data_IF_433254448362
#
_entry.id   IF_433254448362
#
_cell.length_a   1.000
_cell.length_b   1.000
_cell.length_c   1.000
_cell.angle_alpha   90.00
_cell.angle_beta   90.00
_cell.angle_gamma   90.00
#
_symmetry.space_group_name_H-M   'P 1'
#
loop_
_entity.id
_entity.type
_entity.pdbx_description
1 polymer ?
#
# COMPACT_ATOMS: atom_id res chain seq x y z
N UNK A 1 -22.34 5.29 27.30
CA UNK A 1 -22.31 3.80 27.83
C UNK A 1 -21.09 3.46 26.99
N UNK A 2 -19.86 3.04 28.14
CA UNK A 2 -18.82 2.62 27.25
C UNK A 2 -18.93 1.41 26.52
N UNK A 3 -18.40 1.63 25.39
CA UNK A 3 -17.98 0.08 24.75
C UNK A 3 -16.50 -0.71 25.61
N UNK A 4 -17.45 -1.64 26.01
CA UNK A 4 -16.07 -2.54 26.48
C UNK A 4 -15.41 -3.22 24.95
N UNK A 5 -13.90 -3.94 25.30
CA UNK A 5 -13.40 -3.97 24.48
C UNK A 5 -13.82 -5.57 24.14
N UNK A 6 -15.21 -5.81 23.35
CA UNK A 6 -15.70 -6.47 22.36
C UNK A 6 -15.58 -6.85 21.11
N UNK A 7 -15.28 -8.30 20.75
CA UNK A 7 -15.38 -8.89 19.21
C UNK A 7 -16.93 -8.27 18.66
N UNK A 8 -17.34 -7.17 18.06
CA UNK A 8 -18.80 -7.74 17.19
C UNK A 8 -18.69 -8.22 15.92
N UNK A 9 -19.53 -9.06 16.23
CA UNK A 9 -20.09 -10.51 14.53
C UNK A 9 -21.16 -9.44 13.83
N UNK A 10 -20.21 -9.04 12.54
CA UNK A 10 -20.96 -8.64 11.37
C UNK A 10 -21.70 -8.82 10.71
N UNK A 11 -23.36 -8.73 10.56
CA UNK A 11 -24.23 -9.54 9.80
C UNK A 11 -24.04 -9.63 8.25
N UNK A 12 -23.16 -8.48 7.78
CA UNK A 12 -22.89 -8.29 6.39
C UNK A 12 -21.86 -9.03 5.70
N UNK A 13 -22.33 -9.08 4.32
CA UNK A 13 -21.19 -10.51 3.44
C UNK A 13 -19.79 -9.50 3.63
N UNK A 14 -19.11 -10.51 3.67
CA UNK A 14 -17.33 -10.33 4.06
C UNK A 14 -16.90 -9.04 2.94
N UNK A 15 -16.96 -9.27 1.60
CA UNK A 15 -16.70 -7.48 0.64
C UNK A 15 -17.23 -6.72 1.25
N UNK A 16 -18.65 -6.61 1.24
CA UNK A 16 -19.46 -5.58 1.68
C UNK A 16 -19.09 -4.92 3.25
N UNK A 17 -18.37 -5.65 3.93
CA UNK A 17 -18.06 -5.13 5.81
C UNK A 17 -16.85 -3.85 5.22
N UNK A 18 -16.02 -4.55 4.30
CA UNK A 18 -14.59 -3.40 4.52
C UNK A 18 -15.14 -2.12 3.52
N UNK A 19 -15.98 -2.22 2.61
CA UNK A 19 -16.30 -1.31 2.25
C UNK A 19 -17.52 -0.25 2.89
N UNK A 20 -18.03 -0.82 4.01
CA UNK A 20 -19.03 -0.19 4.72
C UNK A 20 -17.83 0.50 6.21
N UNK A 21 -17.09 -0.04 6.06
CA UNK A 21 -15.89 0.26 7.54
C UNK A 21 -15.87 1.35 6.90
N UNK A 22 -14.75 1.08 5.73
CA UNK A 22 -13.91 2.75 5.02
C UNK A 22 -15.35 3.94 4.92
N UNK A 23 -16.42 3.65 4.35
CA UNK A 23 -17.63 4.81 4.51
C UNK A 23 -17.93 5.20 6.09
N UNK A 24 -17.92 4.44 6.91
CA UNK A 24 -18.30 4.62 7.74
C UNK A 24 -17.08 5.63 8.51
N UNK A 25 -15.95 5.79 8.30
CA UNK A 25 -14.61 5.84 8.78
C UNK A 25 -14.21 7.46 8.35
N UNK A 26 -14.81 7.17 7.25
CA UNK A 26 -14.56 8.62 5.90
C UNK A 26 -15.62 9.73 6.60
N UNK A 27 -16.87 9.39 7.00
CA UNK A 27 -17.96 9.71 7.22
C UNK A 27 -18.12 10.63 8.64
N UNK A 28 -16.94 9.55 9.39
CA UNK A 28 -17.11 10.58 10.98
C UNK A 28 -15.66 10.85 11.11
N UNK A 29 -15.23 11.30 10.05
CA UNK A 29 -13.77 12.41 10.14
C UNK A 29 -12.57 11.22 10.76
N UNK A 30 -12.31 10.12 10.28
CA UNK A 30 -11.20 9.34 11.08
C UNK A 30 -10.18 9.10 9.93
N UNK A 31 -9.32 8.60 10.22
CA UNK A 31 -8.28 7.84 9.56
C UNK A 31 -9.03 6.29 9.14
N UNK A 32 -8.20 6.00 7.81
CA UNK A 32 -8.66 4.57 7.78
C UNK A 32 -7.49 3.75 6.63
N UNK A 33 -7.31 2.32 6.74
CA UNK A 33 -6.38 1.66 5.69
C UNK A 33 -7.33 0.74 5.44
N UNK A 34 -7.77 0.14 4.50
CA UNK A 34 -7.83 -1.08 3.78
C UNK A 34 -6.82 -1.45 3.10
N UNK A 35 -6.58 -3.25 3.48
CA UNK A 35 -5.57 -3.85 2.55
C UNK A 35 -5.92 -4.91 1.94
N UNK A 36 -5.31 -5.96 1.13
CA UNK A 36 -5.15 -7.04 1.40
C UNK A 36 -3.83 -7.64 0.72
N UNK A 37 -3.53 -8.41 1.50
CA UNK A 37 -2.20 -9.12 1.17
C UNK A 37 -1.83 -9.78 -0.34
N UNK A 38 -1.15 -10.03 -1.28
CA UNK A 38 -1.03 -10.75 -2.08
C UNK A 38 -1.19 -12.41 -1.69
N UNK A 39 -2.21 -13.18 -2.85
CA UNK A 39 -2.82 -14.54 -3.28
C UNK A 39 -4.11 -14.80 -1.70
N UNK A 40 -4.41 -13.57 -0.76
CA UNK A 40 -5.37 -13.87 -0.01
C UNK A 40 -6.63 -12.98 -0.40
N UNK A 41 -7.93 -14.16 -0.14
CA UNK A 41 -8.97 -13.86 -0.18
C UNK A 41 -9.46 -12.66 0.89
N UNK A 42 -8.97 -12.30 1.77
CA UNK A 42 -9.90 -11.65 2.55
C UNK A 42 -8.88 -9.89 2.88
N UNK A 43 -9.97 -8.68 2.57
CA UNK A 43 -9.44 -7.81 3.14
C UNK A 43 -9.48 -7.33 4.53
N UNK A 44 -8.62 -6.96 4.83
CA UNK A 44 -8.45 -6.39 6.02
C UNK A 44 -8.45 -4.44 6.53
N UNK A 45 -8.98 -4.26 7.46
CA UNK A 45 -8.99 -2.76 7.33
C UNK A 45 -8.79 -2.25 9.09
N UNK A 46 -7.92 -1.48 9.17
CA UNK A 46 -8.24 -0.46 10.45
C UNK A 46 -8.42 0.85 10.62
N UNK A 47 -9.57 1.32 11.45
CA UNK A 47 -9.61 2.84 11.83
C UNK A 47 -9.00 3.41 12.59
N UNK A 48 -8.11 4.42 12.84
CA UNK A 48 -7.86 5.40 13.64
C UNK A 48 -8.35 6.20 13.99
N UNK A 49 -9.20 6.35 15.38
CA UNK A 49 -10.09 7.26 15.77
C UNK A 49 -9.70 8.41 16.22
N UNK A 50 -8.53 9.17 16.31
CA UNK A 50 -7.50 9.90 16.85
C UNK A 50 -7.62 11.22 16.55
N UNK A 51 -7.42 10.67 15.03
CA UNK A 51 -8.09 11.71 13.93
C UNK A 51 -7.14 12.13 12.87
N UNK A 52 -5.95 13.20 13.01
CA UNK A 52 -5.04 13.42 11.61
C UNK A 52 -3.47 12.61 12.16
N UNK A 53 -2.86 11.54 11.77
CA UNK A 53 -2.26 10.75 12.68
C UNK A 53 -0.91 11.59 12.16
N UNK A 54 0.18 11.97 12.98
CA UNK A 54 1.61 12.87 12.83
C UNK A 54 2.88 12.63 12.27
N UNK A 55 3.57 12.97 10.87
CA UNK A 55 4.59 12.41 10.07
C UNK A 55 5.29 12.14 11.88
N UNK A 56 5.99 10.80 11.62
CA UNK A 56 6.88 10.75 13.10
C UNK A 56 7.39 9.35 12.95
N UNK A 57 8.82 9.14 13.15
CA UNK A 57 9.65 7.92 12.80
C UNK A 57 9.23 6.94 13.25
N UNK A 58 9.42 5.67 12.58
CA UNK A 58 8.16 4.22 12.98
C UNK A 58 9.36 3.44 13.89
N UNK A 59 8.79 3.43 15.35
CA UNK A 59 9.97 2.19 16.15
C UNK A 59 9.14 0.66 15.91
N UNK A 60 9.56 -0.04 15.12
CA UNK A 60 9.37 -1.57 14.47
C UNK A 60 9.64 -2.28 15.53
N UNK A 61 10.10 -2.22 16.79
CA UNK A 61 10.37 -2.94 17.75
C UNK A 61 8.93 -2.39 18.48
N UNK A 62 8.22 -1.63 18.59
CA UNK A 62 6.89 -1.53 19.52
C UNK A 62 5.55 -2.45 18.36
N UNK A 63 5.77 -3.26 19.20
CA UNK A 63 4.30 -4.94 18.77
C UNK A 63 2.70 -4.12 18.57
N UNK A 64 2.59 -2.60 18.48
CA UNK A 64 1.26 -2.17 18.14
C UNK A 64 0.81 -2.57 17.03
N UNK A 65 -0.39 -3.02 16.61
CA UNK A 65 -1.20 -2.90 15.68
C UNK A 65 -2.01 -2.00 14.67
N UNK A 66 -1.48 -1.88 13.60
CA UNK A 66 -1.61 -0.51 12.89
C UNK A 66 -1.07 -0.67 11.29
N UNK A 67 -1.06 0.68 11.03
CA UNK A 67 -0.68 0.69 9.40
C UNK A 67 -0.03 1.77 9.28
N UNK A 68 1.12 1.85 8.73
CA UNK A 68 2.28 2.70 8.74
C UNK A 68 2.07 3.12 7.31
N UNK A 69 2.17 4.41 6.73
CA UNK A 69 1.95 4.91 5.36
C UNK A 69 2.91 6.21 5.28
N UNK A 70 4.18 5.74 4.61
CA UNK A 70 5.04 6.60 4.29
C UNK A 70 5.17 7.67 3.37
N UNK A 71 5.46 8.66 3.27
CA UNK A 71 5.76 9.41 1.95
C UNK A 71 7.06 9.25 1.12
N UNK A 72 7.63 9.58 0.29
CA UNK A 72 8.44 9.01 -0.55
C UNK A 72 9.84 10.19 -0.08
N UNK A 73 9.03 11.52 0.57
CA UNK A 73 10.39 12.24 1.26
C UNK A 73 9.46 12.98 2.60
N UNK A 74 10.07 12.43 3.14
CA UNK A 74 9.57 13.20 5.10
C UNK A 74 11.09 13.61 5.87
N UNK A 75 10.67 14.95 6.65
CA UNK A 75 10.73 15.52 7.86
C UNK A 75 10.27 15.40 8.99
N UNK A 76 10.82 14.75 10.03
CA UNK A 76 12.50 14.03 9.80
C UNK A 76 12.09 12.51 8.86
N UNK A 77 13.88 12.47 8.20
CA UNK A 77 13.80 11.28 7.40
C UNK A 77 13.50 10.13 7.93
N UNK A 78 12.74 9.06 7.21
CA UNK A 78 12.10 7.89 8.05
C UNK A 78 10.49 8.18 8.61
N UNK A 79 10.15 9.64 8.83
CA UNK A 79 8.83 9.73 9.45
C UNK A 79 7.86 9.40 8.33
N UNK A 80 6.83 8.80 8.90
CA UNK A 80 5.72 8.23 8.77
C UNK A 80 4.31 8.68 9.26
N UNK A 81 3.36 8.49 8.50
CA UNK A 81 1.86 8.10 8.92
C UNK A 81 1.78 6.80 9.40
N UNK A 82 0.94 6.93 11.12
CA UNK A 82 1.09 5.81 11.91
C UNK A 82 -0.36 5.47 12.11
N UNK A 83 -1.17 4.75 11.74
CA UNK A 83 -2.54 4.89 12.00
C UNK A 83 -2.62 3.61 12.92
N UNK A 84 -3.29 3.81 13.93
CA UNK A 84 -3.93 3.08 15.32
C UNK A 84 -4.47 2.15 15.07
N UNK A 85 -4.40 0.97 15.29
CA UNK A 85 -6.10 -0.04 15.20
C UNK A 85 -7.05 0.27 16.25
N UNK A 86 -7.66 1.42 16.37
CA UNK A 86 -8.11 1.31 17.20
C UNK A 86 -9.60 0.64 17.01
N UNK A 87 -10.02 0.87 15.98
CA UNK A 87 -10.84 -0.42 15.70
C UNK A 87 -10.04 -0.93 14.11
N UNK A 88 -10.56 -2.86 14.16
CA UNK A 88 -9.85 -3.34 13.15
C UNK A 88 -10.86 -4.43 12.54
N UNK A 89 -10.83 -4.59 11.36
CA UNK A 89 -11.12 -6.01 10.46
C UNK A 89 -10.24 -6.75 10.19
N UNK A 90 -9.96 -7.94 10.93
CA UNK A 90 -9.17 -8.86 10.73
C UNK A 90 -9.38 -9.88 9.02
N UNK A 91 -10.84 -10.13 8.83
CA UNK A 91 -11.51 -10.53 7.83
C UNK A 91 -12.48 -11.36 8.19
N UNK A 92 -12.69 -11.45 9.04
CA UNK A 92 -13.79 -12.33 9.88
C UNK A 92 -14.51 -11.73 10.92
N UNK A 93 -14.15 -11.09 11.77
CA UNK A 93 -14.92 -10.08 12.77
C UNK A 93 -14.08 -8.77 12.80
N UNK A 94 -15.28 -7.90 13.55
CA UNK A 94 -14.57 -6.31 14.51
C UNK A 94 -14.22 -6.11 15.08
N UNK A 95 -12.50 -6.07 15.41
CA UNK A 95 -12.55 -5.78 16.99
C UNK A 95 -12.10 -4.14 16.90
N UNK A 96 -12.77 -4.45 18.79
CA UNK A 96 -12.23 -2.35 19.65
C UNK A 96 -11.42 -2.69 20.48
N UNK A 97 -10.44 -2.18 20.50
CA UNK A 97 -9.37 -1.51 21.59
C UNK A 97 -9.24 -0.43 22.00
N UNK A 98 -9.39 0.28 21.53
CA UNK A 98 -9.11 1.69 21.98
C UNK A 98 -10.14 3.05 22.00
N UNK A 99 -11.04 2.46 21.56
CA UNK A 99 -12.28 3.40 21.36
C UNK A 99 -12.52 4.40 22.71
N UNK A 100 -12.54 4.16 23.94
CA UNK A 100 -12.71 4.78 24.54
C UNK A 100 -11.95 6.09 24.92
N UNK A 101 -10.66 5.95 24.43
CA UNK A 101 -9.14 6.39 25.37
C UNK A 101 -9.39 8.22 26.07
N UNK A 102 -10.43 8.51 24.42
CA UNK A 102 -10.49 10.21 24.79
C UNK A 102 -11.83 10.32 24.64
N UNK A 103 -12.50 11.46 25.30
CA UNK A 103 -13.57 11.93 24.64
C UNK A 103 -13.84 11.92 23.17
N UNK A 104 -12.80 12.42 22.22
CA UNK A 104 -12.64 12.40 20.73
C UNK A 104 -13.07 10.97 20.41
N UNK A 105 -12.50 10.23 20.70
CA UNK A 105 -12.45 9.10 20.34
C UNK A 105 -13.77 8.23 20.62
N UNK A 106 -14.08 8.51 21.51
CA UNK A 106 -15.59 7.84 22.08
C UNK A 106 -16.86 8.25 21.06
N UNK A 107 -16.64 9.69 21.12
CA UNK A 107 -17.58 10.09 19.68
C UNK A 107 -17.53 10.17 18.32
N UNK A 108 -16.17 9.87 18.17
CA UNK A 108 -16.23 9.26 16.54
C UNK A 108 -16.19 7.46 16.71
N UNK A 109 -16.06 6.45 17.42
CA UNK A 109 -16.32 5.19 17.56
C UNK A 109 -18.02 5.13 17.55
N UNK A 110 -18.47 5.85 18.09
CA UNK A 110 -20.05 5.98 18.10
C UNK A 110 -20.53 6.58 17.01
N UNK A 111 -19.99 7.44 15.67
CA UNK A 111 -20.49 7.67 14.69
C UNK A 111 -20.31 6.33 14.03
N UNK A 112 -19.33 6.02 13.88
CA UNK A 112 -18.36 4.64 12.82
C UNK A 112 -19.82 3.69 12.92
N UNK A 113 -19.79 2.94 14.52
CA UNK A 113 -20.53 2.21 14.61
C UNK A 113 -22.15 2.20 14.14
N UNK A 114 -22.20 3.79 14.37
CA UNK A 114 -23.95 3.89 14.26
C UNK A 114 -23.92 3.93 12.55
N UNK A 115 -23.11 4.34 12.02
CA UNK A 115 -23.08 4.26 10.74
C UNK A 115 -23.04 2.81 9.98
N UNK A 116 -21.99 1.81 10.90
CA UNK A 116 -22.04 0.23 10.41
C UNK A 116 -23.69 -0.55 10.40
N UNK A 117 -24.33 -0.04 11.27
CA UNK A 117 -25.42 -0.47 12.24
C UNK A 117 -26.93 0.36 11.05
N UNK A 118 -26.85 1.66 10.88
CA UNK A 118 -27.70 2.07 9.65
C UNK A 118 -27.22 1.28 8.38
N UNK A 119 -28.41 0.23 8.21
CA UNK A 119 -28.60 0.22 6.47
C UNK A 119 -28.30 1.44 5.21
N UNK A 120 -28.31 2.54 6.18
CA UNK A 120 -28.67 3.70 5.42
C UNK A 120 -27.19 3.78 4.46
N UNK A 121 -28.30 3.93 2.78
CA UNK A 121 -27.40 4.02 1.87
C UNK A 121 -26.88 5.39 1.84
N UNK A 122 -25.82 5.69 1.43
CA UNK A 122 -24.62 6.51 1.29
C UNK A 122 -25.68 7.62 0.41
N UNK A 123 -25.01 8.72 1.55
CA UNK A 123 -25.42 10.60 1.79
C UNK A 123 -24.45 10.40 0.61
N UNK A 124 -25.13 12.27 0.18
CA UNK A 124 -24.28 13.08 -0.80
C UNK A 124 -23.12 13.69 -0.94
N UNK A 125 -22.53 13.24 0.77
CA UNK A 125 -21.24 13.28 1.24
C UNK A 125 -19.96 12.87 0.55
N UNK A 126 -18.98 13.76 1.24
CA UNK A 126 -17.19 13.27 0.58
C UNK A 126 -16.82 12.30 0.90
N UNK A 127 -16.75 11.31 -0.12
CA UNK A 127 -16.25 10.04 0.03
C UNK A 127 -14.94 9.40 0.55
N UNK A 128 -14.03 10.56 0.06
CA UNK A 128 -12.82 10.04 0.15
C UNK A 128 -12.20 11.76 1.13
N UNK A 129 -10.84 12.23 1.20
CA UNK A 129 -10.26 13.17 1.91
C UNK A 129 -9.55 13.75 0.35
N UNK A 130 -9.01 15.01 -0.12
CA UNK A 130 -8.56 15.38 -1.33
C UNK A 130 -7.09 15.76 -0.14
N UNK A 131 -6.21 15.94 -0.69
CA UNK A 131 -4.74 16.36 -0.71
C UNK A 131 -4.90 17.65 -1.26
N UNK A 132 -4.99 18.95 -1.30
CA UNK A 132 -5.56 20.22 -0.99
C UNK A 132 -3.59 21.24 -1.96
N UNK A 133 -2.93 20.52 -0.71
CA UNK A 133 -1.39 21.19 -1.10
C UNK A 133 -0.98 20.29 -2.18
N UNK A 134 -0.94 18.79 -2.30
CA UNK A 134 -0.71 18.01 -3.42
C UNK A 134 -0.72 18.74 -4.67
N UNK A 135 0.56 19.59 -4.91
CA UNK A 135 -0.02 20.27 -6.42
C UNK A 135 0.82 19.13 -7.52
N UNK A 136 -0.09 18.04 -8.09
CA UNK A 136 0.92 17.48 -8.82
C UNK A 136 0.61 18.33 -10.45
N UNK A 137 1.63 18.13 -11.44
CA UNK A 137 1.73 18.23 -12.34
C UNK A 137 1.39 17.84 -13.46
N UNK A 138 0.89 17.23 -14.32
CA UNK A 138 0.45 15.99 -15.41
C UNK A 138 1.77 16.54 -16.38
N UNK A 139 3.15 16.19 -16.27
CA UNK A 139 3.69 16.14 -17.87
C UNK A 139 3.53 15.54 -18.73
N UNK A 140 3.49 15.93 -19.54
CA UNK A 140 3.67 16.00 -20.97
C UNK A 140 5.00 14.71 -21.86
N UNK A 141 4.03 14.10 -22.94
CA UNK A 141 5.20 13.18 -23.09
C UNK A 141 6.69 14.07 -23.38
N UNK A 142 7.08 15.24 -24.18
CA UNK A 142 7.35 15.77 -24.37
C UNK A 142 8.53 16.78 -22.93
N UNK A 143 8.08 16.52 -22.44
CA UNK A 143 9.05 16.82 -20.60
C UNK A 143 9.00 16.04 -20.04
N UNK A 144 8.47 15.24 -20.21
CA UNK A 144 9.13 13.75 -19.61
C UNK A 144 10.08 13.24 -20.39
N UNK A 145 10.34 13.05 -22.11
CA UNK A 145 11.38 12.44 -22.47
C UNK A 145 12.66 13.47 -22.28
N UNK A 146 12.92 14.42 -22.31
CA UNK A 146 13.74 15.75 -21.49
C UNK A 146 14.42 15.00 -20.47
N UNK A 147 13.51 14.81 -19.55
CA UNK A 147 13.94 14.04 -18.23
C UNK A 147 14.22 13.48 -17.87
N UNK A 148 14.47 11.82 -19.06
CA UNK A 148 15.10 11.16 -19.01
C UNK A 148 16.28 11.45 -19.78
N UNK A 149 16.02 12.09 -20.55
CA UNK A 149 17.73 12.62 -21.12
C UNK A 149 18.88 13.08 -20.39
N UNK A 150 18.13 14.08 -19.83
CA UNK A 150 18.58 14.58 -18.94
C UNK A 150 19.04 13.30 -17.60
N UNK A 151 18.33 12.36 -17.49
CA UNK A 151 18.81 11.75 -16.17
C UNK A 151 19.78 10.81 -17.18
N UNK A 152 19.88 10.44 -18.37
CA UNK A 152 21.07 9.94 -19.01
C UNK A 152 22.40 10.44 -19.22
N UNK A 153 22.57 11.95 -19.23
CA UNK A 153 23.01 12.47 -19.27
C UNK A 153 24.31 12.94 -17.87
N UNK A 154 23.42 12.68 -16.61
CA UNK A 154 23.70 12.64 -15.54
C UNK A 154 24.23 11.53 -14.80
N UNK A 155 23.70 10.49 -15.59
CA UNK A 155 24.58 9.07 -15.87
C UNK A 155 25.79 9.02 -16.34
N UNK A 156 26.15 9.42 -17.58
CA UNK A 156 27.33 9.68 -17.99
C UNK A 156 27.99 10.50 -17.53
N UNK A 157 28.13 11.50 -16.70
CA UNK A 157 28.71 12.65 -15.91
C UNK A 157 29.18 12.11 -14.82
N UNK A 158 28.39 11.02 -13.81
CA UNK A 158 28.10 11.41 -12.47
C UNK A 158 29.08 9.88 -12.16
N UNK A 159 28.91 9.02 -12.92
CA UNK A 159 29.40 7.39 -13.17
C UNK A 159 28.43 6.67 -12.02
N UNK A 160 27.23 7.21 -11.56
CA UNK A 160 25.73 6.69 -11.15
C UNK A 160 25.79 5.53 -12.09
N UNK A 161 24.97 4.29 -11.42
CA UNK A 161 24.55 3.13 -12.25
C UNK A 161 23.25 2.98 -12.36
N UNK A 162 22.38 3.67 -11.80
CA UNK A 162 21.10 3.70 -12.65
C UNK A 162 20.24 5.17 -11.35
N UNK A 163 19.67 5.89 -12.22
CA UNK A 163 18.59 6.45 -11.96
C UNK A 163 17.06 6.28 -12.36
N UNK A 164 15.89 6.55 -11.63
CA UNK A 164 14.65 6.17 -11.77
C UNK A 164 13.91 7.76 -12.07
N UNK A 165 13.49 8.07 -13.05
CA UNK A 165 12.97 9.39 -12.76
C UNK A 165 11.04 9.00 -13.17
N UNK A 166 10.23 9.79 -12.39
CA UNK A 166 8.66 9.20 -12.57
C UNK A 166 8.03 10.78 -13.15
N UNK A 167 6.50 10.37 -13.64
CA UNK A 167 5.64 11.46 -14.03
C UNK A 167 4.58 11.52 -13.33
N UNK A 168 3.78 11.84 -13.03
CA UNK A 168 1.91 12.00 -12.40
C UNK A 168 1.11 12.00 -14.09
N UNK A 169 0.40 11.57 -14.05
CA UNK A 169 -1.28 11.32 -14.94
C UNK A 169 -2.42 11.98 -14.00
N UNK A 170 -2.67 13.14 -14.40
CA UNK A 170 -4.51 13.50 -13.89
C UNK A 170 -5.26 12.93 -15.22
N UNK A 171 -6.40 12.23 -14.03
CA UNK A 171 -7.75 12.06 -14.87
C UNK A 171 -8.97 12.22 -13.81
N UNK A 172 -9.97 12.50 -14.85
CA UNK A 172 -10.82 13.25 -14.46
C UNK A 172 -11.98 11.87 -13.30
N UNK A 173 -12.21 12.18 -12.30
CA UNK A 173 -12.81 10.89 -11.53
C UNK A 173 -14.38 10.61 -12.11
N UNK A 174 -15.20 9.71 -12.45
CA UNK A 174 -15.97 9.52 -12.55
C UNK A 174 -17.26 10.12 -11.70
N UNK A 175 -18.42 10.78 -11.63
CA UNK A 175 -19.49 11.34 -11.19
C UNK A 175 -19.43 10.60 -9.99
N UNK A 176 -19.71 8.75 -9.99
CA UNK A 176 -20.40 8.31 -8.84
C UNK A 176 -19.19 7.45 -8.47
N UNK A 177 -17.76 7.76 -8.72
CA UNK A 177 -16.20 7.38 -8.12
C UNK A 177 -16.50 6.89 -6.38
N UNK A 178 -15.83 5.96 -6.80
CA UNK A 178 -16.05 5.41 -4.60
C UNK A 178 -14.69 4.31 -5.13
N UNK A 179 -14.08 5.08 -3.73
CA UNK A 179 -12.89 4.53 -3.60
C UNK A 179 -12.35 2.84 -3.35
N UNK A 180 -13.35 2.39 -2.32
CA UNK A 180 -13.53 1.40 -1.49
C UNK A 180 -14.16 0.02 -2.93
N UNK A 181 -15.24 0.12 -3.56
CA UNK A 181 -15.81 -0.05 -5.02
C UNK A 181 -14.75 -0.45 -5.59
N UNK A 182 -13.79 0.68 -6.39
CA UNK A 182 -12.34 0.75 -6.54
C UNK A 182 -11.30 -0.41 -6.45
N UNK A 183 -11.11 -0.59 -5.00
CA UNK A 183 -10.30 -1.29 -4.10
C UNK A 183 -11.24 -2.72 -4.35
N UNK A 184 -11.94 -2.98 -4.11
CA UNK A 184 -12.84 -4.23 -4.32
C UNK A 184 -12.12 -5.03 -5.49
N UNK A 185 -12.67 -3.83 -6.81
CA UNK A 185 -11.94 -4.63 -8.38
C UNK A 185 -10.81 -4.86 -8.30
N UNK A 186 -9.95 -4.33 -7.55
CA UNK A 186 -8.29 -3.93 -7.95
C UNK A 186 -8.05 -5.07 -6.69
N UNK A 187 -8.43 -5.76 -6.04
CA UNK A 187 -8.66 -7.01 -5.17
C UNK A 187 -8.90 -8.34 -6.33
N UNK A 188 -9.88 -8.08 -6.88
CA UNK A 188 -10.12 -9.33 -8.32
C UNK A 188 -9.16 -9.42 -9.05
N UNK A 189 -8.74 -8.16 -9.63
CA UNK A 189 -8.13 -7.94 -10.57
C UNK A 189 -6.72 -8.29 -10.87
N UNK A 190 -6.46 -8.39 -9.33
CA UNK A 190 -4.63 -8.02 -9.15
C UNK A 190 -4.38 -8.90 -7.99
N UNK A 191 -4.65 -10.28 -7.82
CA UNK A 191 -4.70 -11.36 -6.72
C UNK A 191 -3.50 -11.18 -6.09
N UNK A 192 -2.46 -11.23 -6.64
CA UNK A 192 -0.83 -11.23 -6.21
C UNK A 192 -0.08 -10.13 -6.18
N UNK A 193 -1.33 -8.89 -6.17
CA UNK A 193 -0.37 -7.47 -5.35
C UNK A 193 -1.11 -7.26 -4.16
N UNK A 194 -0.55 -6.50 -3.30
CA UNK A 194 -0.68 -6.15 -2.36
C UNK A 194 -1.41 -4.85 -2.95
N UNK A 195 -2.76 -4.87 -2.45
CA UNK A 195 -3.89 -4.11 -2.67
C UNK A 195 -4.32 -3.07 -1.46
N UNK A 196 -3.85 -1.68 -1.66
CA UNK A 196 -4.17 -1.18 0.12
C UNK A 196 -4.84 0.14 -0.94
N UNK A 197 -5.84 1.11 0.51
CA UNK A 197 -6.55 2.06 0.14
C UNK A 197 -6.78 2.80 1.62
N UNK A 198 -5.39 3.88 1.58
CA UNK A 198 -5.55 4.51 3.10
C UNK A 198 -6.36 5.88 2.92
N UNK A 199 -7.34 6.43 3.82
CA UNK A 199 -7.55 7.44 3.64
C UNK A 199 -7.39 8.31 5.05
N UNK A 200 -6.82 9.40 4.72
CA UNK A 200 -6.18 10.58 5.66
C UNK A 200 -6.88 11.73 6.19
N UNK A 201 -7.34 12.06 7.10
CA UNK A 201 -7.97 13.61 7.16
C UNK A 201 -7.06 14.83 7.03
N UNK A 202 -7.20 15.48 6.12
CA UNK A 202 -6.34 16.57 6.20
C UNK A 202 -4.82 16.47 5.55
N UNK A 203 -4.84 14.51 4.93
CA UNK A 203 -3.73 14.89 4.23
C UNK A 203 -4.21 13.98 2.99
N UNK A 204 -5.24 13.32 2.75
CA UNK A 204 -5.29 12.70 0.94
C UNK A 204 -5.86 11.49 1.56
N UNK A 205 -6.05 10.82 -0.06
CA UNK A 205 -6.80 9.46 0.19
C UNK A 205 -5.91 8.76 -1.30
N UNK A 206 -5.28 7.43 -0.87
CA UNK A 206 -4.35 6.69 -1.85
C UNK A 206 -4.82 5.46 -2.03
N UNK A 207 -4.63 5.10 -3.66
CA UNK A 207 -5.08 3.56 -3.90
C UNK A 207 -4.34 3.24 -4.77
N UNK A 208 -3.47 1.75 -4.06
CA UNK A 208 -2.92 1.54 -5.24
C UNK A 208 -3.08 -0.10 -4.80
N UNK A 209 -2.40 -0.78 -5.81
CA UNK A 209 -2.20 -2.50 -6.42
C UNK A 209 -0.45 -2.55 -6.76
N UNK A 210 0.15 -2.57 -5.78
CA UNK A 210 1.94 -2.89 -5.80
C UNK A 210 1.88 -4.79 -5.84
N UNK A 211 3.04 -4.87 -7.35
CA UNK A 211 3.15 -6.55 -7.35
C UNK A 211 4.91 -6.38 -6.57
N UNK A 212 5.35 -5.28 -5.75
CA UNK A 212 6.48 -5.43 -4.86
C UNK A 212 6.00 -5.24 -3.47
N UNK A 213 6.60 -6.58 -2.65
CA UNK A 213 6.73 -6.11 -1.70
C UNK A 213 7.74 -6.11 -0.58
N UNK A 214 7.94 -4.75 -0.19
CA UNK A 214 9.52 -4.15 0.27
C UNK A 214 10.25 -5.18 1.32
N UNK A 215 9.18 -5.52 2.19
CA UNK A 215 9.34 -6.61 3.25
C UNK A 215 8.45 -7.29 3.66
N UNK A 216 8.66 -9.06 4.27
CA UNK A 216 7.77 -9.29 5.36
C UNK A 216 8.32 -10.05 6.28
N UNK A 217 7.84 -9.86 7.73
CA UNK A 217 8.25 -10.06 8.89
C UNK A 217 7.39 -10.91 9.42
N UNK A 218 7.17 -12.37 9.66
CA UNK A 218 6.70 -13.25 10.59
C UNK A 218 7.97 -13.73 11.72
N UNK A 219 7.03 -14.67 12.56
CA UNK A 219 8.00 -15.34 13.51
C UNK A 219 9.23 -16.35 13.16
N UNK A 220 9.23 -16.57 12.12
CA UNK A 220 9.78 -17.62 10.83
C UNK A 220 10.78 -17.16 10.38
N UNK A 221 10.64 -16.36 9.67
CA UNK A 221 11.29 -15.35 8.22
C UNK A 221 11.08 -13.94 7.94
N UNK A 222 12.44 -13.31 7.85
CA UNK A 222 12.11 -12.21 6.59
C UNK A 222 12.42 -12.65 5.26
N UNK A 223 11.38 -12.14 4.52
CA UNK A 223 11.39 -12.05 3.14
C UNK A 223 11.09 -10.29 1.93
N UNK A 224 12.06 -10.43 1.49
CA UNK A 224 11.55 -9.47 0.62
C UNK A 224 12.06 -9.83 -1.08
N UNK A 225 12.17 -8.60 -1.75
CA UNK A 225 12.21 -8.90 -2.91
C UNK A 225 13.20 -7.74 -4.18
N UNK A 226 13.61 -8.26 -4.73
CA UNK A 226 14.40 -7.30 -6.35
C UNK A 226 12.99 -7.67 -7.34
N UNK A 227 12.74 -6.61 -7.99
CA UNK A 227 11.86 -6.84 -9.17
C UNK A 227 12.21 -5.58 -9.43
N UNK A 228 12.74 -6.13 -10.72
CA UNK A 228 13.07 -5.07 -11.80
C UNK A 228 13.25 -5.78 -13.28
N UNK A 229 13.26 -5.29 -14.83
CA UNK A 229 13.33 -5.77 -15.76
C UNK A 229 12.02 -5.86 -16.37
N UNK A 230 10.97 -4.69 -17.24
CA UNK A 230 9.93 -4.99 -17.25
C UNK A 230 9.56 -4.85 -19.01
N UNK A 231 9.06 -5.88 -19.29
CA UNK A 231 8.26 -5.61 -20.46
C UNK A 231 6.77 -6.08 -20.69
N UNK A 232 6.18 -5.92 -22.08
CA UNK A 232 4.94 -6.36 -22.15
C UNK A 232 4.36 -7.51 -22.22
N UNK A 233 3.28 -7.86 -21.44
CA UNK A 233 3.28 -9.63 -21.35
C UNK A 233 2.78 -9.60 -22.62
N UNK A 234 3.43 -10.77 -23.45
CA UNK A 234 2.12 -11.57 -24.32
C UNK A 234 1.50 -11.91 -24.30
N UNK A 235 0.47 -12.04 -25.10
CA UNK A 235 -0.91 -12.73 -24.90
C UNK A 235 -0.82 -13.93 -25.18
N UNK A 236 0.31 -14.34 -25.82
CA UNK A 236 0.09 -15.93 -26.47
C UNK A 236 1.13 -16.68 -26.02
N UNK A 237 1.86 -15.89 -24.79
CA UNK A 237 2.95 -16.96 -24.42
C UNK A 237 2.56 -17.26 -22.87
N UNK A 238 3.08 -18.39 -22.32
CA UNK A 238 2.94 -19.02 -21.01
C UNK A 238 3.90 -18.21 -20.29
N UNK A 239 4.19 -17.66 -19.33
CA UNK A 239 5.02 -16.81 -18.48
C UNK A 239 6.73 -17.43 -18.62
N UNK A 240 6.48 -18.86 -18.42
CA UNK A 240 8.01 -19.77 -18.10
C UNK A 240 9.02 -19.42 -19.75
N UNK A 241 7.81 -19.33 -20.52
CA UNK A 241 8.70 -19.22 -22.11
C UNK A 241 8.94 -17.72 -22.57
N UNK A 242 8.67 -16.65 -21.58
CA UNK A 242 9.13 -15.18 -21.94
C UNK A 242 10.87 -14.71 -21.73
N UNK A 243 11.07 -14.87 -22.70
CA UNK A 243 12.46 -14.41 -22.90
C UNK A 243 12.99 -13.29 -22.79
N UNK A 244 14.00 -12.61 -22.14
CA UNK A 244 14.49 -11.73 -21.75
C UNK A 244 15.77 -11.23 -22.22
N UNK A 245 15.63 -9.39 -23.07
CA UNK A 245 17.19 -8.73 -23.05
C UNK A 245 18.29 -8.61 -22.21
N UNK A 246 19.43 -8.69 -22.78
CA UNK A 246 20.30 -8.28 -21.88
C UNK A 246 19.95 -6.87 -20.71
N UNK A 247 19.63 -5.84 -21.44
CA UNK A 247 18.70 -4.61 -20.85
C UNK A 247 17.77 -5.10 -19.82
N UNK A 248 17.35 -5.82 -19.50
CA UNK A 248 16.27 -6.11 -18.27
C UNK A 248 16.89 -7.28 -17.52
N UNK A 249 17.85 -7.83 -17.73
CA UNK A 249 18.45 -8.78 -16.70
C UNK A 249 19.41 -8.04 -16.31
N UNK A 250 20.42 -7.17 -17.02
CA UNK A 250 21.41 -6.24 -16.16
C UNK A 250 20.52 -5.12 -15.15
N UNK A 251 19.16 -5.24 -15.57
CA UNK A 251 18.52 -4.13 -14.36
C UNK A 251 17.92 -4.81 -13.02
N UNK A 252 17.58 -6.26 -13.60
CA UNK A 252 17.49 -6.90 -12.61
C UNK A 252 18.62 -7.46 -12.03
N UNK A 253 20.07 -7.63 -12.12
CA UNK A 253 21.02 -8.24 -11.47
C UNK A 253 21.45 -6.70 -10.86
N UNK A 254 21.49 -5.78 -11.49
CA UNK A 254 21.78 -4.52 -10.39
C UNK A 254 20.78 -4.16 -9.05
N UNK A 255 19.16 -4.47 -9.28
CA UNK A 255 18.78 -4.64 -8.07
C UNK A 255 18.81 -5.98 -6.77
N UNK A 256 18.96 -7.12 -7.74
CA UNK A 256 19.49 -8.05 -7.06
C UNK A 256 20.58 -7.63 -6.15
N UNK A 257 21.80 -7.19 -6.92
CA UNK A 257 22.79 -6.78 -6.28
C UNK A 257 22.45 -5.75 -4.80
N UNK A 258 22.02 -5.32 -5.07
CA UNK A 258 21.81 -3.75 -3.71
C UNK A 258 20.71 -4.68 -2.51
N UNK A 259 20.11 -5.49 -3.07
CA UNK A 259 19.45 -6.31 -1.56
C UNK A 259 20.53 -7.32 -1.39
N UNK A 260 21.58 -7.76 -2.02
CA UNK A 260 22.18 -8.53 -1.09
C UNK A 260 23.43 -7.63 -0.31
N UNK A 261 23.62 -6.50 -0.81
CA UNK A 261 24.61 -5.66 -0.33
C UNK A 261 23.89 -5.48 1.15
N UNK A 262 22.49 -5.50 1.20
CA UNK A 262 22.05 -4.28 1.94
C UNK A 262 21.82 -5.77 3.28
N UNK A 263 21.74 -6.69 2.92
CA UNK A 263 21.76 -8.51 3.78
C UNK A 263 23.72 -8.34 4.36
N UNK A 264 24.64 -8.00 3.13
CA UNK A 264 25.89 -8.61 3.86
C UNK A 264 26.31 -7.34 5.16
N UNK A 265 26.22 -5.94 4.45
CA UNK A 265 26.43 -4.71 5.42
C UNK A 265 25.71 -5.16 6.96
N UNK A 266 24.12 -5.46 6.78
CA UNK A 266 23.86 -6.41 8.18
C UNK A 266 24.04 -6.82 8.58
N UNK A 267 25.36 -7.98 8.19
CA UNK A 267 26.24 -9.43 9.10
C UNK A 267 24.84 -10.56 8.92
N UNK A 268 24.32 -10.52 7.97
CA UNK A 268 23.59 -12.06 7.95
C UNK A 268 23.89 -12.60 6.77
N UNK A 269 24.53 -14.08 7.42
CA UNK A 269 25.57 -14.87 6.49
C UNK A 269 24.51 -16.32 5.87
N UNK A 270 23.05 -16.22 6.33
CA UNK A 270 22.16 -17.63 5.89
C UNK A 270 21.17 -16.50 5.14
N UNK A 271 21.08 -15.91 4.04
CA UNK A 271 20.68 -15.61 2.97
C UNK A 271 19.89 -16.62 1.77
N UNK A 272 18.96 -16.89 1.47
CA UNK A 272 18.45 -18.28 0.53
C UNK A 272 17.77 -16.90 -0.59
N UNK A 273 18.16 -17.37 -1.90
CA UNK A 273 18.00 -16.58 -2.78
C UNK A 273 17.15 -17.56 -4.13
N UNK A 274 16.29 -17.17 -4.44
CA UNK A 274 15.79 -17.78 -5.30
C UNK A 274 14.85 -16.75 -6.41
N UNK A 275 15.50 -17.32 -7.96
CA UNK A 275 15.54 -16.77 -8.74
C UNK A 275 16.49 -16.37 -10.10
N UNK A 276 16.50 -15.41 -10.95
CA UNK A 276 15.42 -15.20 -11.30
C UNK A 276 13.88 -15.61 -11.68
N UNK A 277 12.62 -15.13 -11.51
CA UNK A 277 11.62 -15.79 -12.30
C UNK A 277 11.22 -14.61 -12.44
N UNK A 278 10.29 -15.42 -13.70
CA UNK A 278 9.31 -14.48 -14.61
C UNK A 278 8.02 -13.86 -13.82
N UNK A 279 7.29 -12.95 -13.24
CA UNK A 279 6.09 -12.67 -12.52
C UNK A 279 5.54 -11.74 -13.88
N UNK A 280 3.81 -12.13 -13.49
CA UNK A 280 2.89 -11.31 -14.14
C UNK A 280 2.46 -9.93 -12.97
N UNK A 281 2.44 -8.66 -13.57
CA UNK A 281 2.26 -8.27 -12.92
C UNK A 281 0.96 -6.97 -14.34
N UNK A 282 -0.38 -7.57 -13.87
CA UNK A 282 -1.18 -7.06 -15.41
C UNK A 282 -0.76 -6.80 -16.97
N UNK A 283 -0.76 -6.18 -17.19
CA UNK A 283 -0.52 -6.03 -18.72
C UNK A 283 1.22 -6.29 -19.03
N UNK A 284 1.74 -6.29 -18.11
CA UNK A 284 3.76 -6.38 -17.81
C UNK A 284 3.96 -7.76 -17.37
N UNK A 285 4.91 -8.11 -17.51
CA UNK A 285 6.01 -8.77 -16.61
C UNK A 285 7.00 -7.74 -16.12
N UNK A 286 7.89 -8.85 -15.09
CA UNK A 286 8.77 -8.49 -14.29
C UNK A 286 9.66 -9.71 -14.06
N UNK A 287 11.03 -9.17 -14.14
CA UNK A 287 11.83 -10.44 -13.66
C UNK A 287 11.89 -10.34 -12.02
N UNK A 288 11.90 -11.21 -11.17
CA UNK A 288 11.74 -11.15 -9.66
C UNK A 288 12.75 -12.40 -8.91
N UNK A 289 13.52 -12.17 -8.31
CA UNK A 289 14.22 -12.13 -7.28
C UNK A 289 14.21 -12.24 -5.50
N UNK A 290 13.63 -13.72 -5.47
CA UNK A 290 13.13 -13.63 -3.90
C UNK A 290 14.24 -14.04 -3.16
N UNK A 291 14.31 -13.00 -2.06
CA UNK A 291 15.44 -13.14 -0.39
C UNK A 291 14.34 -13.62 0.89
N UNK A 292 15.18 -14.78 1.47
CA UNK A 292 14.69 -15.14 2.68
C UNK A 292 15.58 -15.34 3.52
N UNK A 293 15.38 -14.68 4.95
CA UNK A 293 16.20 -15.16 6.05
C UNK A 293 15.60 -16.09 7.20
N UNK A 294 15.78 -17.01 7.52
CA UNK A 294 15.14 -17.60 9.15
C UNK A 294 15.61 -16.76 10.02
N UNK A 295 14.77 -16.43 11.50
CA UNK A 295 14.97 -15.76 12.45
C UNK A 295 15.74 -16.71 13.56
#
# INVERSE_FOLDING_TARGET
MGFAEQDMQMSIKRGDRVAALYHAAVASGSAVALWRRPHEQASRAIVDLSGTPRLAPVNLLEREPGFVFAPFVAEPAGAALQLRADLWFDGQALHVRNANGTRQRAERAELVMAALQSETRMGSGQRWYVAPQIRSRAASEAEFTTLVDDAIDFIAETGIAKVVVSRTAARTLPERFDPAVVFAALCERYPHAFVSLVAVPGVGTWLGATPEILLTLDNMALTTMALAGTQRRPSDLPLERVTWGRKETVEQDMVSAYVRGFFWDAGVTHVVESGPQTIAAGSVVHLQTLFRVEL
#
